data_IF_188299008235
#
_entry.id   IF_188299008235
#
_cell.length_a   1.000
_cell.length_b   1.000
_cell.length_c   1.000
_cell.angle_alpha   90.00
_cell.angle_beta   90.00
_cell.angle_gamma   90.00
#
_symmetry.space_group_name_H-M   'P 1'
#
loop_
_entity.id
_entity.type
_entity.pdbx_description
1 polymer ?
#
# COMPACT_ATOMS: atom_id res chain seq x y z
N UNK A 1 -18.10 2.93 -7.75
CA UNK A 1 -16.54 2.71 -7.94
C UNK A 1 -16.22 1.10 -8.28
N UNK A 2 -14.54 1.08 -8.89
CA UNK A 2 -14.39 -0.29 -9.35
C UNK A 2 -14.71 -0.92 -7.71
N UNK A 3 -14.80 -2.44 -7.09
CA UNK A 3 -14.30 -2.97 -6.49
C UNK A 3 -12.84 -3.40 -6.64
N UNK A 4 -11.90 -3.42 -5.86
CA UNK A 4 -10.36 -3.32 -5.84
C UNK A 4 -10.52 -5.26 -5.53
N UNK A 5 -9.84 -5.83 -5.89
CA UNK A 5 -9.96 -7.20 -5.76
C UNK A 5 -7.99 -7.56 -5.76
N UNK A 6 -8.08 -7.80 -4.00
CA UNK A 6 -6.73 -7.82 -3.92
C UNK A 6 -6.30 -8.73 -2.49
N UNK A 7 -4.95 -9.52 -2.63
CA UNK A 7 -4.63 -10.30 -1.56
C UNK A 7 -2.81 -10.21 -1.63
N UNK A 8 -2.26 -10.47 -0.35
CA UNK A 8 -1.10 -10.84 -0.05
C UNK A 8 -0.55 -11.72 0.64
N UNK A 9 0.80 -12.36 -0.03
CA UNK A 9 1.69 -13.45 0.48
C UNK A 9 2.49 -12.85 1.42
N UNK A 10 2.68 -13.10 2.82
CA UNK A 10 3.72 -11.67 3.40
C UNK A 10 4.99 -12.92 3.49
N UNK A 11 6.20 -12.68 4.56
CA UNK A 11 7.26 -12.96 4.78
C UNK A 11 8.23 -13.55 3.26
N UNK A 12 8.08 -13.01 2.48
CA UNK A 12 8.96 -13.44 1.26
C UNK A 12 10.14 -13.14 1.29
N UNK A 13 10.72 -13.89 0.24
CA UNK A 13 12.31 -13.36 -0.32
C UNK A 13 11.97 -12.65 -1.28
N UNK A 14 12.40 -11.37 -1.45
CA UNK A 14 12.27 -10.32 -2.80
C UNK A 14 12.23 -11.05 -4.17
N UNK A 15 13.81 -11.33 -4.03
CA UNK A 15 14.80 -11.88 -5.17
C UNK A 15 14.36 -13.34 -5.55
N UNK A 16 13.78 -13.92 -4.72
CA UNK A 16 13.52 -15.30 -5.30
C UNK A 16 11.78 -15.31 -5.83
N UNK A 17 11.07 -14.13 -5.58
CA UNK A 17 9.75 -13.70 -5.63
C UNK A 17 9.64 -13.25 -7.02
N UNK A 18 10.81 -12.43 -7.20
CA UNK A 18 11.02 -11.65 -8.68
C UNK A 18 11.68 -12.23 -9.52
N UNK A 19 12.06 -13.48 -9.81
CA UNK A 19 12.79 -14.66 -10.40
C UNK A 19 11.63 -15.54 -11.10
N UNK A 20 10.95 -15.74 -10.03
CA UNK A 20 9.73 -16.61 -10.13
C UNK A 20 8.40 -15.62 -10.62
N UNK A 21 8.12 -14.62 -10.68
CA UNK A 21 7.42 -14.06 -11.48
C UNK A 21 7.83 -13.50 -13.05
N UNK A 22 8.87 -13.65 -12.77
CA UNK A 22 9.30 -13.64 -14.29
C UNK A 22 9.61 -14.90 -15.18
N UNK A 23 9.88 -16.02 -14.38
CA UNK A 23 10.09 -17.02 -15.10
C UNK A 23 8.12 -17.44 -15.46
N UNK A 24 7.60 -16.88 -15.06
CA UNK A 24 6.19 -17.18 -15.04
C UNK A 24 5.79 -16.44 -16.33
N UNK A 25 6.49 -15.88 -16.78
CA UNK A 25 6.19 -14.61 -18.38
C UNK A 25 6.09 -13.50 -17.45
N UNK A 26 5.55 -13.41 -16.37
CA UNK A 26 5.67 -11.74 -15.66
C UNK A 26 6.32 -10.47 -15.97
N UNK A 27 6.23 -9.33 -16.12
CA UNK A 27 7.28 -8.01 -17.07
C UNK A 27 7.35 -7.56 -15.59
N UNK A 28 8.45 -6.82 -15.01
CA UNK A 28 8.89 -6.32 -14.31
C UNK A 28 8.87 -4.67 -15.27
N UNK A 29 7.78 -3.70 -14.23
CA UNK A 29 7.39 -2.41 -14.96
C UNK A 29 8.07 -1.15 -14.09
N UNK A 30 8.90 -1.90 -12.82
CA UNK A 30 10.18 -0.96 -12.74
C UNK A 30 10.13 -1.14 -10.78
N UNK A 31 11.16 0.23 -10.32
CA UNK A 31 11.03 -0.21 -8.72
C UNK A 31 10.91 1.29 -8.63
N UNK A 32 10.33 1.98 -7.46
CA UNK A 32 9.54 2.79 -6.91
C UNK A 32 10.10 2.89 -5.31
N UNK A 33 10.83 4.05 -4.74
CA UNK A 33 10.62 4.59 -4.05
C UNK A 33 9.39 5.48 -3.20
N UNK A 34 8.66 4.99 -2.73
CA UNK A 34 7.93 6.00 -1.77
C UNK A 34 7.73 6.51 -0.46
N UNK A 35 7.29 7.48 -0.68
CA UNK A 35 7.01 8.22 0.46
C UNK A 35 5.83 8.94 1.01
N UNK A 36 5.14 9.11 2.01
CA UNK A 36 4.03 9.56 2.49
C UNK A 36 3.73 10.24 3.88
N UNK A 37 3.04 11.27 4.09
CA UNK A 37 2.86 12.14 5.42
C UNK A 37 1.05 11.52 5.25
N UNK A 38 0.96 11.24 6.60
CA UNK A 38 -0.76 11.10 7.02
C UNK A 38 -1.15 12.00 8.18
N UNK A 39 -2.10 12.83 8.01
CA UNK A 39 -2.60 13.59 8.97
C UNK A 39 -4.43 13.46 9.30
N UNK A 40 -4.10 13.77 10.98
CA UNK A 40 -6.12 13.43 11.68
C UNK A 40 -6.54 14.71 11.16
N UNK A 41 -7.71 14.56 10.68
CA UNK A 41 -8.55 15.37 10.10
C UNK A 41 -9.27 16.50 11.62
N UNK A 42 -9.34 15.15 12.42
CA UNK A 42 -10.31 15.44 14.15
C UNK A 42 -8.93 14.71 14.88
N UNK A 43 -8.09 15.01 15.67
CA UNK A 43 -7.40 14.59 16.85
C UNK A 43 -8.11 13.33 17.40
N UNK A 44 -8.15 12.16 16.83
CA UNK A 44 -8.34 10.45 17.32
C UNK A 44 -9.46 9.93 16.70
N UNK A 45 -9.80 10.83 15.60
CA UNK A 45 -10.94 9.93 14.96
C UNK A 45 -10.14 9.01 13.46
N UNK A 46 -10.53 8.12 13.63
CA UNK A 46 -9.86 7.24 12.82
C UNK A 46 -10.94 7.12 11.75
N UNK A 47 -11.64 7.51 11.49
CA UNK A 47 -12.69 7.12 10.43
C UNK A 47 -11.97 8.21 9.32
N UNK A 48 -11.31 9.47 9.14
CA UNK A 48 -11.14 9.88 8.47
C UNK A 48 -9.55 10.35 8.42
N UNK A 49 -9.02 10.82 7.53
CA UNK A 49 -7.50 10.92 7.29
C UNK A 49 -6.80 12.06 5.57
N UNK A 50 -6.20 12.91 6.43
CA UNK A 50 -5.70 13.47 5.21
C UNK A 50 -4.09 12.26 4.57
N UNK A 51 -3.95 11.90 3.89
CA UNK A 51 -2.74 11.52 3.02
C UNK A 51 -1.94 12.34 1.97
N UNK A 52 -1.15 12.50 1.52
CA UNK A 52 0.00 13.32 1.03
C UNK A 52 0.99 12.30 0.48
N UNK A 53 1.04 12.04 -0.22
CA UNK A 53 2.08 10.36 -1.19
C UNK A 53 2.46 10.89 -2.04
N UNK A 54 3.79 10.75 -2.50
CA UNK A 54 4.81 10.68 -3.35
C UNK A 54 5.05 9.27 -3.93
N UNK A 55 4.35 8.61 -5.04
CA UNK A 55 4.75 7.38 -5.21
C UNK A 55 5.31 6.80 -6.00
N UNK A 56 6.53 8.00 -6.41
CA UNK A 56 7.98 7.62 -7.76
C UNK A 56 7.00 8.05 -8.54
N UNK A 57 5.84 8.00 -8.98
CA UNK A 57 5.46 8.79 -10.53
C UNK A 57 4.75 10.48 -10.34
N UNK A 58 4.01 10.24 -9.17
CA UNK A 58 3.45 11.57 -9.24
C UNK A 58 3.19 12.07 -7.99
N UNK A 59 2.81 13.01 -7.33
CA UNK A 59 2.73 13.15 -5.81
C UNK A 59 0.93 13.46 -5.54
N UNK A 60 0.22 12.48 -4.70
CA UNK A 60 -1.41 13.34 -4.72
C UNK A 60 -1.46 13.62 -3.37
N UNK A 61 -2.66 14.47 -3.02
CA UNK A 61 -3.03 14.20 -1.82
C UNK A 61 -4.72 14.12 -1.92
N UNK A 62 -5.18 13.09 -0.96
CA UNK A 62 -6.36 12.39 -0.63
C UNK A 62 -6.97 12.91 0.93
N UNK A 63 -8.19 12.88 0.65
CA UNK A 63 -8.77 12.87 2.06
C UNK A 63 -9.90 11.10 1.89
N UNK A 64 -9.29 10.51 3.27
CA UNK A 64 -9.87 9.36 3.04
C UNK A 64 -10.96 8.92 4.01
N UNK A 65 -12.18 8.76 3.91
CA UNK A 65 -13.46 8.38 5.09
C UNK A 65 -13.74 7.02 4.84
N UNK A 66 -14.15 6.01 6.01
CA UNK A 66 -14.03 4.75 6.58
C UNK A 66 -15.71 4.84 6.63
N UNK A 67 -16.54 5.00 6.29
CA UNK A 67 -18.27 5.23 5.97
C UNK A 67 -18.80 3.89 6.68
N UNK A 68 -17.88 2.78 6.72
CA UNK A 68 -18.76 1.10 7.26
C UNK A 68 -17.74 -0.10 7.04
N UNK A 69 -18.11 -0.90 7.33
CA UNK A 69 -17.44 -2.55 7.44
C UNK A 69 -17.50 -2.98 5.80
N UNK A 70 -18.55 -2.52 4.83
CA UNK A 70 -19.07 -3.28 3.59
C UNK A 70 -17.63 -2.91 2.50
N UNK A 71 -17.61 -3.44 1.67
CA UNK A 71 -16.93 -3.80 0.61
C UNK A 71 -16.63 -2.01 -0.07
N UNK A 72 -17.70 -1.26 -0.17
CA UNK A 72 -17.61 0.04 -0.66
C UNK A 72 -17.50 1.46 0.49
N UNK A 73 -17.03 0.37 1.54
CA UNK A 73 -17.37 1.01 2.87
C UNK A 73 -15.78 2.00 3.19
N UNK A 74 -14.96 2.79 2.23
CA UNK A 74 -14.17 3.74 2.13
C UNK A 74 -14.38 4.65 1.14
N UNK A 75 -14.31 5.92 1.35
CA UNK A 75 -14.62 7.12 0.21
C UNK A 75 -12.87 7.64 0.26
N UNK A 76 -12.64 8.01 -1.15
CA UNK A 76 -11.74 8.72 -1.06
C UNK A 76 -11.78 10.17 -2.39
N UNK A 77 -11.21 11.11 -1.97
CA UNK A 77 -11.45 12.27 -2.73
C UNK A 77 -9.64 12.35 -3.16
N UNK A 78 -9.30 11.51 -4.38
CA UNK A 78 -7.93 12.45 -4.40
C UNK A 78 -7.77 13.10 -5.54
N UNK A 79 -6.59 14.38 -5.65
CA UNK A 79 -6.29 14.96 -6.16
C UNK A 79 -4.61 14.91 -6.80
N UNK A 80 -3.68 15.21 -7.91
CA UNK A 80 -2.65 15.83 -8.08
C UNK A 80 -2.06 17.04 -7.23
N UNK A 81 -0.87 16.64 -7.24
CA UNK A 81 0.12 18.65 -6.85
C UNK A 81 1.34 18.31 -6.70
N UNK A 82 1.50 19.21 -7.68
CA UNK A 82 2.99 19.37 -8.18
C UNK A 82 4.20 18.79 -7.36
N UNK A 83 4.30 19.72 -5.80
CA UNK A 83 5.15 19.36 -5.03
C UNK A 83 5.01 18.92 -3.62
N UNK A 84 5.95 17.74 -3.12
CA UNK A 84 5.48 17.16 -2.34
C UNK A 84 5.95 17.92 -0.95
N UNK A 85 7.01 18.45 -1.04
CA UNK A 85 7.11 19.65 0.45
C UNK A 85 6.53 20.50 0.34
N UNK A 86 6.41 21.11 -0.83
CA UNK A 86 5.20 22.44 -0.47
C UNK A 86 4.06 22.09 -0.07
N UNK A 87 3.39 21.13 -0.72
CA UNK A 87 1.91 20.55 -0.18
C UNK A 87 1.94 20.38 1.10
N UNK A 88 2.87 19.72 2.03
CA UNK A 88 3.19 19.25 3.12
C UNK A 88 2.84 20.81 3.88
N UNK A 89 3.92 21.70 3.52
CA UNK A 89 4.12 23.07 4.23
C UNK A 89 2.95 23.72 4.25
N UNK A 90 2.06 23.30 2.98
CA UNK A 90 0.82 24.38 2.93
C UNK A 90 -0.52 23.46 4.22
N UNK A 91 -0.53 22.37 3.94
CA UNK A 91 -1.14 21.78 5.16
C UNK A 91 -0.57 22.22 6.68
N UNK A 92 0.41 22.06 6.95
CA UNK A 92 1.21 22.65 8.27
C UNK A 92 0.92 23.92 8.40
N UNK A 93 0.72 25.12 7.08
CA UNK A 93 0.25 26.65 7.78
C UNK A 93 -1.25 26.57 7.76
N UNK A 94 -2.29 25.28 7.15
CA UNK A 94 -3.65 25.47 7.38
C UNK A 94 -4.04 24.90 8.87
N UNK A 95 -2.77 23.78 9.73
CA UNK A 95 -2.96 24.25 10.97
C UNK A 95 -3.07 22.57 11.18
N UNK A 96 -2.55 21.93 9.60
CA UNK A 96 -2.17 20.30 10.27
C UNK A 96 -1.14 20.03 10.79
N UNK A 97 -0.74 18.83 10.91
CA UNK A 97 0.32 18.08 11.70
C UNK A 97 0.28 16.88 11.12
N UNK A 98 1.62 16.62 10.86
CA UNK A 98 1.82 15.00 10.43
C UNK A 98 1.39 14.04 11.52
N UNK A 99 0.78 13.01 12.02
CA UNK A 99 0.68 12.27 12.57
C UNK A 99 1.72 11.14 12.57
N UNK A 100 1.98 10.85 11.47
CA UNK A 100 3.42 10.37 10.90
C UNK A 100 3.72 10.53 9.72
N UNK A 101 4.97 10.03 9.16
CA UNK A 101 6.33 10.36 7.63
C UNK A 101 6.34 8.32 7.39
N UNK A 102 6.09 7.95 6.61
CA UNK A 102 6.22 6.76 6.16
C UNK A 102 6.86 6.35 4.74
N UNK A 103 8.00 5.70 5.08
CA UNK A 103 8.95 5.33 3.48
C UNK A 103 8.66 3.79 3.35
N UNK A 104 8.25 3.70 1.59
CA UNK A 104 8.58 2.49 1.02
C UNK A 104 9.12 2.11 -0.07
N UNK A 105 9.69 0.57 -0.58
CA UNK A 105 10.39 0.77 -1.52
C UNK A 105 9.00 -0.45 -2.33
N UNK A 106 8.94 -0.41 -3.53
CA UNK A 106 7.92 -0.88 -4.52
C UNK A 106 8.67 -1.72 -5.43
N UNK A 107 8.43 -2.86 -5.88
CA UNK A 107 8.81 -3.50 -7.16
C UNK A 107 7.59 -3.65 -7.93
N UNK A 108 7.25 -3.37 -8.93
CA UNK A 108 5.63 -3.71 -9.71
C UNK A 108 6.04 -4.76 -10.55
N UNK A 109 5.51 -5.67 -11.18
CA UNK A 109 4.94 -6.62 -12.32
C UNK A 109 3.47 -6.46 -12.87
N UNK A 110 3.55 -7.21 -14.31
CA UNK A 110 2.27 -7.57 -14.60
C UNK A 110 2.42 -9.23 -14.89
N UNK A 111 1.46 -9.87 -14.63
CA UNK A 111 1.54 -11.55 -15.19
C UNK A 111 -0.09 -11.47 -15.02
N UNK A 112 -0.37 -12.03 -16.34
CA UNK A 112 -1.82 -12.41 -17.18
C UNK A 112 -2.81 -11.66 -17.08
N UNK A 113 -2.20 -10.20 -16.44
CA UNK A 113 -3.58 -9.11 -16.57
C UNK A 113 -3.70 -8.76 -15.05
N UNK A 114 -3.03 -9.33 -14.18
CA UNK A 114 -3.05 -8.84 -12.98
C UNK A 114 -2.05 -7.65 -12.54
N UNK A 115 -1.56 -7.08 -11.71
CA UNK A 115 -0.88 -6.74 -10.79
C UNK A 115 -0.32 -7.07 -9.43
N UNK A 116 1.42 -7.59 -9.72
CA UNK A 116 2.08 -7.58 -8.70
C UNK A 116 3.40 -6.43 -7.89
N UNK A 117 2.99 -6.46 -6.43
CA UNK A 117 4.02 -5.67 -6.28
C UNK A 117 4.56 -6.04 -5.04
N UNK A 118 6.18 -6.17 -4.93
CA UNK A 118 6.44 -6.89 -3.67
C UNK A 118 7.11 -5.40 -3.34
N UNK A 119 6.40 -5.24 -2.02
CA UNK A 119 6.46 -3.89 -0.51
C UNK A 119 7.56 -4.35 -0.03
N UNK A 120 8.27 -3.56 0.42
CA UNK A 120 9.44 -3.74 1.37
C UNK A 120 9.21 -2.43 2.31
N UNK A 121 8.78 -2.47 3.23
CA UNK A 121 8.49 -1.38 4.38
C UNK A 121 9.39 -1.50 5.56
N UNK A 122 9.98 -0.60 6.38
CA UNK A 122 11.24 -0.67 7.34
C UNK A 122 10.80 -1.07 8.38
N UNK A 123 11.28 -2.21 8.73
CA UNK A 123 10.92 -2.90 10.35
C UNK A 123 10.32 -4.29 10.41
N UNK A 124 9.89 -4.59 9.10
CA UNK A 124 8.72 -5.82 8.70
C UNK A 124 9.50 -6.61 7.76
N UNK A 125 9.18 -7.92 7.54
CA UNK A 125 9.40 -8.41 6.20
C UNK A 125 8.94 -8.07 5.06
N UNK A 126 9.29 -8.22 3.74
CA UNK A 126 9.06 -7.76 2.57
C UNK A 126 7.52 -8.32 2.39
N UNK A 127 6.16 -8.24 1.65
CA UNK A 127 4.97 -9.18 1.50
C UNK A 127 4.99 -8.85 -0.35
N UNK A 128 4.27 -9.70 -1.05
CA UNK A 128 3.76 -9.76 -2.81
C UNK A 128 2.46 -9.39 -1.95
N UNK A 129 1.79 -8.16 -2.45
CA UNK A 129 0.68 -7.85 -2.76
C UNK A 129 0.24 -8.57 -4.38
N UNK A 130 -0.38 -8.90 -4.73
CA UNK A 130 -1.51 -9.23 -6.23
C UNK A 130 -2.99 -8.65 -6.49
N UNK A 131 -3.40 -7.76 -7.39
CA UNK A 131 -4.74 -7.07 -7.27
C UNK A 131 -4.82 -7.49 -8.85
N UNK A 132 -6.12 -8.16 -9.29
CA UNK A 132 -6.61 -8.71 -10.35
C UNK A 132 -8.02 -8.14 -10.41
N UNK A 133 -8.61 -8.42 -11.62
CA UNK A 133 -10.37 -8.26 -12.06
C UNK A 133 -11.16 -8.81 -10.65
N UNK A 134 -10.58 -9.77 -10.75
CA UNK A 134 -11.82 -10.63 -9.43
C UNK A 134 -10.77 -11.45 -8.65
N UNK A 135 -11.37 -11.70 -7.35
CA UNK A 135 -10.86 -12.20 -6.15
C UNK A 135 -10.74 -14.33 -7.23
N UNK A 136 -11.36 -14.57 -8.21
CA UNK A 136 -10.76 -15.68 -8.89
C UNK A 136 -9.44 -16.19 -9.58
N UNK A 137 -9.32 -14.55 -10.19
CA UNK A 137 -8.01 -14.28 -10.99
C UNK A 137 -6.73 -14.12 -9.85
N UNK A 138 -6.70 -13.40 -8.52
CA UNK A 138 -6.36 -13.41 -7.34
C UNK A 138 -5.43 -14.89 -7.28
N UNK A 139 -6.75 -15.70 -6.85
CA UNK A 139 -6.45 -16.75 -5.98
C UNK A 139 -5.29 -17.81 -7.53
N UNK A 140 -5.73 -17.79 -9.11
CA UNK A 140 -5.15 -18.30 -9.86
C UNK A 140 -3.78 -17.80 -9.86
N UNK A 141 -3.82 -16.29 -9.74
CA UNK A 141 -2.26 -16.37 -9.75
C UNK A 141 -1.13 -16.51 -8.71
N UNK A 142 -2.00 -16.32 -7.43
CA UNK A 142 -1.14 -17.05 -6.79
C UNK A 142 -0.90 -18.50 -6.75
N UNK A 143 -1.54 -19.39 -7.02
CA UNK A 143 -1.24 -20.54 -8.02
C UNK A 143 -0.34 -21.14 -8.74
N UNK A 144 -0.38 -19.76 -9.96
CA UNK A 144 0.75 -19.76 -10.95
C UNK A 144 2.14 -19.75 -9.91
N UNK A 145 2.19 -19.17 -9.35
CA UNK A 145 3.15 -18.27 -8.40
C UNK A 145 3.15 -19.75 -7.37
N UNK A 146 2.84 -20.88 -7.20
CA UNK A 146 2.83 -21.78 -6.33
C UNK A 146 2.68 -21.85 -4.79
N UNK A 147 1.67 -20.84 -4.62
CA UNK A 147 0.61 -20.32 -3.37
C UNK A 147 -0.75 -20.70 -2.83
N UNK A 148 -0.97 -21.12 -2.40
CA UNK A 148 -2.44 -21.90 -2.09
C UNK A 148 -2.90 -20.41 -1.72
N UNK A 149 -4.66 -20.64 -1.69
CA UNK A 149 -5.10 -19.85 -0.90
C UNK A 149 -5.43 -19.54 0.48
N UNK A 150 -5.28 -20.97 0.73
CA UNK A 150 -4.60 -20.34 2.66
C UNK A 150 -3.65 -19.46 2.82
N UNK A 151 -2.74 -19.29 2.40
CA UNK A 151 -1.33 -18.60 2.10
C UNK A 151 -1.77 -16.62 1.65
N UNK A 152 -2.83 -16.84 1.36
CA UNK A 152 -3.28 -15.45 1.33
C UNK A 152 -4.02 -14.73 2.26
N UNK A 153 -3.80 -13.53 2.32
CA UNK A 153 -4.36 -12.74 3.44
C UNK A 153 -5.00 -11.29 2.70
N UNK A 154 -6.02 -11.14 3.50
CA UNK A 154 -6.77 -9.48 3.00
C UNK A 154 -6.02 -8.73 4.18
N UNK A 155 -5.00 -8.86 5.14
CA UNK A 155 -4.54 -7.71 5.76
C UNK A 155 -4.11 -7.02 5.59
N UNK A 156 -4.79 -5.35 5.71
CA UNK A 156 -4.04 -3.87 5.32
C UNK A 156 -2.58 -4.33 6.43
N UNK A 157 -1.74 -3.15 6.25
CA UNK A 157 -0.35 -2.80 6.43
C UNK A 157 -0.24 -2.21 7.56
N UNK A 158 -1.15 -2.12 8.81
CA UNK A 158 -1.02 -1.36 10.21
C UNK A 158 -1.48 -3.25 10.81
N UNK A 159 -2.59 -3.82 9.73
CA UNK A 159 -2.84 -5.66 10.91
C UNK A 159 -1.08 -6.19 10.41
N UNK A 160 -0.54 -6.15 9.73
CA UNK A 160 0.82 -6.95 9.36
C UNK A 160 2.15 -6.18 10.60
N UNK A 161 2.01 -5.12 9.99
CA UNK A 161 2.62 -4.54 11.31
C UNK A 161 2.46 -4.78 12.92
N UNK A 162 1.58 -5.13 13.17
CA UNK A 162 0.92 -5.76 14.69
C UNK A 162 1.35 -7.38 14.90
N UNK A 163 1.38 -7.68 13.80
CA UNK A 163 2.12 -9.59 13.88
C UNK A 163 3.25 -9.59 14.23
N UNK A 164 3.94 -8.20 13.74
CA UNK A 164 5.27 -8.28 14.58
C UNK A 164 5.28 -7.34 15.45
N UNK A 165 4.34 -7.41 16.47
CA UNK A 165 4.31 -6.51 17.35
C UNK A 165 4.85 -5.18 17.68
N UNK A 166 4.31 -4.68 16.18
CA UNK A 166 4.47 -2.58 16.18
C UNK A 166 3.33 -2.47 16.43
N UNK A 167 2.48 -1.47 16.61
CA UNK A 167 1.71 -0.56 16.44
C UNK A 167 1.66 0.48 15.33
N UNK A 168 1.72 0.24 14.65
CA UNK A 168 1.79 1.13 13.57
C UNK A 168 1.75 3.24 13.12
N UNK A 169 0.43 2.92 14.50
CA UNK A 169 -0.27 4.03 14.63
C UNK A 169 0.32 5.39 15.43
N UNK A 170 1.53 4.47 16.33
CA UNK A 170 2.19 5.00 17.30
C UNK A 170 3.68 5.65 16.65
N UNK A 171 4.07 5.63 15.35
CA UNK A 171 5.13 5.16 14.77
C UNK A 171 5.23 6.76 14.07
N UNK A 172 5.89 7.58 14.58
CA UNK A 172 5.36 9.29 13.58
C UNK A 172 6.79 9.11 12.39
N UNK A 173 7.88 8.48 12.72
CA UNK A 173 8.72 8.15 11.69
C UNK A 173 9.34 6.92 11.01
N UNK A 174 8.68 6.23 9.74
CA UNK A 174 9.00 5.07 9.82
C UNK A 174 10.16 5.33 8.47
N UNK A 175 11.39 4.86 8.42
CA UNK A 175 12.73 5.38 7.38
C UNK A 175 12.97 4.16 7.14
N UNK A 176 13.44 4.20 5.98
CA UNK A 176 15.07 3.05 5.78
C UNK A 176 16.04 3.20 6.57
#
# INVERSE_FOLDING_TARGET
>A
MPIEHEAKILDIDPGAVERLIVDKGGRKLGERFMRRYVYDITPGDRSKWIRLRDNGNGVTLAVKQITGDAIDGTHEVEVGVDDFTGANALLELLGFTAKSYQETKRISFVLDGAQLEIDTWPGIPPYLEIEAATEEDVIRIAELLGYAEADLTGENTIKIYARHGIDLDTVRELRF
#
